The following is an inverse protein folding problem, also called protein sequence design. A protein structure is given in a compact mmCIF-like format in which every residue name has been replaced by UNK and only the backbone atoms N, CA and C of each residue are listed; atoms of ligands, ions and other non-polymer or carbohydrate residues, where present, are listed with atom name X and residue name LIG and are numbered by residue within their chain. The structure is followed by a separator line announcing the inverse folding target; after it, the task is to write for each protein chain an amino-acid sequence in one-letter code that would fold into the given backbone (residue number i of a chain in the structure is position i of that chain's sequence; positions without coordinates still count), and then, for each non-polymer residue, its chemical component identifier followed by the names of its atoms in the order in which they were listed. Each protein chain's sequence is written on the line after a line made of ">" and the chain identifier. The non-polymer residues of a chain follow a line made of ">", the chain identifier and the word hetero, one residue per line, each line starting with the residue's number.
data_IF_937238083345
#
_entry.id   IF_937238083345
#
_cell.length_a   1.000
_cell.length_b   1.000
_cell.length_c   1.000
_cell.angle_alpha   90.00
_cell.angle_beta   90.00
_cell.angle_gamma   90.00
#
_symmetry.space_group_name_H-M   'P 1'
#
loop_
_entity.id
_entity.type
_entity.pdbx_description
1 polymer ?
#
# COMPACT_ATOMS: atom_id res chain seq x y z
N UNK A 1 5.12 -21.24 12.05
CA UNK A 1 4.95 -21.34 10.89
C UNK A 1 3.42 -21.72 10.03
N UNK A 2 3.21 -21.12 9.32
CA UNK A 2 1.66 -21.42 8.73
C UNK A 2 1.69 -22.79 7.53
N UNK A 3 1.52 -23.73 8.11
CA UNK A 3 1.46 -24.82 6.91
C UNK A 3 -0.27 -25.21 6.56
N UNK A 4 -0.62 -24.68 5.62
CA UNK A 4 -2.06 -24.73 5.08
C UNK A 4 -2.46 -24.90 4.11
N UNK A 5 -2.34 -26.30 3.26
CA UNK A 5 -2.34 -26.80 2.14
C UNK A 5 -3.77 -26.08 1.54
N UNK A 6 -4.42 -25.62 1.97
CA UNK A 6 -6.08 -24.99 1.91
C UNK A 6 -5.73 -23.61 1.56
N UNK A 7 -4.36 -22.95 1.99
CA UNK A 7 -4.03 -20.98 1.42
C UNK A 7 -2.64 -21.55 0.62
N UNK A 8 -3.55 -21.45 -0.91
CA UNK A 8 -2.20 -21.26 -1.85
C UNK A 8 -2.01 -19.69 -2.31
N UNK A 9 -0.62 -19.81 -2.22
CA UNK A 9 0.17 -18.19 -2.42
C UNK A 9 0.31 -17.86 -3.66
N UNK A 10 -0.69 -16.95 -4.36
CA UNK A 10 -0.74 -16.68 -5.57
C UNK A 10 0.42 -15.92 -5.98
N UNK A 11 2.10 -15.98 -6.04
CA UNK A 11 3.12 -15.81 -6.18
C UNK A 11 3.97 -16.75 -7.26
N UNK A 12 3.63 -18.11 -7.24
CA UNK A 12 4.15 -19.01 -7.86
C UNK A 12 3.56 -18.91 -9.21
N UNK A 13 2.38 -18.74 -9.49
CA UNK A 13 1.47 -19.11 -10.82
C UNK A 13 1.32 -18.17 -11.98
N UNK A 14 2.91 -17.37 -11.97
CA UNK A 14 3.18 -16.09 -13.02
C UNK A 14 2.55 -16.22 -14.75
N UNK A 15 2.82 -17.47 -14.93
CA UNK A 15 2.42 -18.25 -16.09
C UNK A 15 1.25 -18.56 -16.60
N UNK A 16 0.44 -18.56 -15.51
CA UNK A 16 -0.98 -19.61 -15.96
C UNK A 16 -2.16 -18.39 -16.19
N UNK A 17 -2.67 -18.91 -16.94
CA UNK A 17 -3.90 -18.10 -17.10
C UNK A 17 -4.82 -17.76 -15.88
N UNK A 18 -5.44 -16.56 -16.03
CA UNK A 18 -6.69 -16.14 -14.81
C UNK A 18 -7.72 -17.41 -14.26
N UNK A 19 -8.27 -17.95 -15.63
CA UNK A 19 -9.38 -18.59 -15.50
C UNK A 19 -8.77 -20.24 -15.50
N UNK A 20 -7.33 -20.77 -15.08
CA UNK A 20 -7.29 -21.63 -15.27
C UNK A 20 -6.49 -21.74 -13.82
N UNK A 21 -6.19 -20.73 -12.98
CA UNK A 21 -5.63 -20.29 -11.81
C UNK A 21 -7.49 -20.30 -10.45
N UNK A 22 -8.42 -19.26 -11.25
CA UNK A 22 -9.72 -19.72 -10.30
C UNK A 22 -10.01 -21.08 -10.78
N UNK A 23 -10.00 -21.82 -11.88
CA UNK A 23 -10.09 -22.66 -11.99
C UNK A 23 -9.97 -24.35 -11.03
N UNK A 24 -8.57 -24.00 -10.78
CA UNK A 24 -7.59 -24.92 -10.05
C UNK A 24 -7.89 -24.73 -8.44
N UNK A 25 -8.17 -23.35 -8.18
CA UNK A 25 -8.45 -22.90 -6.53
C UNK A 25 -9.62 -23.73 -6.38
N UNK A 26 -10.78 -23.82 -7.44
CA UNK A 26 -12.28 -24.16 -6.87
C UNK A 26 -12.06 -25.35 -7.22
N UNK A 27 -11.78 -26.30 -7.60
CA UNK A 27 -11.10 -28.04 -7.19
C UNK A 27 -10.48 -28.65 -6.65
N UNK A 28 -9.90 -27.42 -5.96
CA UNK A 28 -9.28 -27.56 -4.27
C UNK A 28 -10.09 -26.87 -3.20
N UNK A 29 -11.21 -26.64 -3.83
CA UNK A 29 -12.54 -26.21 -2.25
C UNK A 29 -11.71 -25.05 -1.54
N UNK A 30 -10.75 -24.49 -2.32
CA UNK A 30 -10.26 -22.82 -1.27
C UNK A 30 -10.97 -22.04 -1.69
N UNK A 31 -10.67 -21.54 -0.26
CA UNK A 31 -12.12 -20.43 0.34
C UNK A 31 -11.14 -18.88 0.53
N UNK A 32 -9.89 -19.64 0.78
CA UNK A 32 -9.06 -18.27 1.01
C UNK A 32 -7.79 -18.40 0.69
N UNK A 33 -7.71 -17.37 -0.09
CA UNK A 33 -6.68 -17.00 -1.10
C UNK A 33 -5.58 -16.11 -0.21
N UNK A 34 -4.17 -16.29 -0.01
CA UNK A 34 -3.24 -15.63 0.34
C UNK A 34 -2.42 -14.95 -0.86
N UNK A 35 -2.42 -13.83 -1.30
CA UNK A 35 -2.78 -13.29 -2.96
C UNK A 35 -1.27 -11.96 -2.06
N UNK A 36 -0.19 -12.19 -2.43
CA UNK A 36 0.85 -11.18 -3.09
C UNK A 36 1.25 -10.94 -4.49
N UNK A 37 0.50 -10.09 -4.70
CA UNK A 37 0.72 -9.20 -6.23
C UNK A 37 0.70 -7.95 -6.13
N UNK A 38 1.19 -7.75 -7.40
CA UNK A 38 0.95 -6.13 -7.47
C UNK A 38 -0.59 -5.36 -8.12
N UNK A 39 -0.60 -3.87 -7.95
CA UNK A 39 -2.24 -3.34 -8.63
C UNK A 39 -2.45 -3.76 -9.71
N UNK A 40 -1.87 -3.93 -10.80
CA UNK A 40 -2.29 -4.31 -11.90
C UNK A 40 -2.45 -6.15 -12.20
N UNK A 41 -1.89 -6.63 -11.15
CA UNK A 41 -2.35 -8.30 -11.12
C UNK A 41 -3.72 -8.37 -10.51
N UNK A 42 -4.11 -7.74 -9.16
CA UNK A 42 -5.03 -7.57 -8.22
C UNK A 42 -6.28 -7.40 -9.16
N UNK A 43 -6.29 -5.84 -9.99
CA UNK A 43 -7.25 -5.77 -10.82
C UNK A 43 -7.41 -6.94 -11.71
N UNK A 44 -6.65 -7.38 -12.11
CA UNK A 44 -6.51 -8.26 -13.41
C UNK A 44 -7.21 -9.50 -13.21
N UNK A 45 -6.94 -9.61 -11.41
CA UNK A 45 -8.17 -11.06 -11.34
C UNK A 45 -9.20 -10.88 -10.93
N UNK A 46 -9.32 -9.54 -10.04
CA UNK A 46 -10.68 -9.46 -9.47
C UNK A 46 -11.54 -9.07 -10.11
N UNK A 47 -11.48 -8.21 -11.38
CA UNK A 47 -12.05 -8.01 -12.58
C UNK A 47 -12.81 -9.37 -13.58
N UNK A 48 -11.28 -10.48 -13.85
CA UNK A 48 -11.93 -11.19 -14.36
C UNK A 48 -13.02 -12.31 -13.40
N UNK A 49 -13.27 -12.38 -12.43
CA UNK A 49 -13.86 -12.58 -11.26
C UNK A 49 -15.16 -11.84 -11.21
N UNK A 50 -14.96 -10.95 -11.22
CA UNK A 50 -16.60 -9.62 -11.47
C UNK A 50 -17.05 -9.83 -12.64
N UNK A 51 -16.47 -9.85 -13.61
CA UNK A 51 -17.04 -10.01 -15.02
C UNK A 51 -18.00 -11.87 -15.58
N UNK A 52 -17.44 -12.38 -14.77
CA UNK A 52 -17.80 -13.41 -15.05
C UNK A 52 -18.68 -14.40 -13.79
N UNK A 53 -19.21 -13.46 -12.81
CA UNK A 53 -20.37 -13.80 -11.89
C UNK A 53 -19.65 -14.45 -10.39
N UNK A 54 -18.52 -14.78 -10.63
CA UNK A 54 -17.71 -15.63 -9.95
C UNK A 54 -17.07 -14.91 -8.68
N UNK A 55 -17.79 -13.90 -8.24
CA UNK A 55 -17.47 -12.89 -7.41
C UNK A 55 -18.14 -14.07 -5.63
N UNK A 56 -17.23 -13.63 -4.80
CA UNK A 56 -17.44 -14.86 -3.64
C UNK A 56 -16.63 -15.89 -3.61
N UNK A 57 -16.12 -16.58 -4.80
CA UNK A 57 -16.01 -17.36 -4.57
C UNK A 57 -14.53 -18.03 -3.85
N UNK A 58 -13.89 -16.41 -3.39
CA UNK A 58 -12.84 -16.51 -2.02
C UNK A 58 -12.69 -15.61 -2.14
N UNK A 59 -12.03 -15.45 -0.37
CA UNK A 59 -11.63 -14.35 0.58
C UNK A 59 -10.12 -14.22 0.57
N UNK A 60 -9.94 -12.75 0.21
CA UNK A 60 -8.44 -12.85 0.30
C UNK A 60 -7.47 -12.18 1.49
N UNK A 61 -6.52 -12.55 1.57
CA UNK A 61 -5.63 -12.14 2.35
C UNK A 61 -4.75 -11.36 1.51
N UNK A 62 -4.51 -10.34 1.80
CA UNK A 62 -3.68 -9.26 0.46
C UNK A 62 -2.74 -8.62 0.90
N UNK A 63 -1.55 -8.71 0.42
CA UNK A 63 -0.27 -7.82 0.57
C UNK A 63 -0.57 -5.98 0.54
N UNK A 64 0.05 -5.69 1.57
CA UNK A 64 0.21 -4.39 1.03
C UNK A 64 0.40 -3.42 -0.22
N UNK A 65 0.54 -4.12 -1.32
CA UNK A 65 0.53 -3.56 -2.57
C UNK A 65 -1.29 -3.07 -2.83
N UNK A 66 -2.36 -3.88 -2.44
CA UNK A 66 -3.74 -3.69 -2.16
C UNK A 66 -3.82 -2.70 -1.01
N UNK A 67 -3.52 -2.69 0.35
CA UNK A 67 -4.10 -1.55 1.17
C UNK A 67 -5.89 -1.22 1.03
N UNK A 68 -5.36 0.27 0.79
CA UNK A 68 -6.95 0.69 0.88
C UNK A 68 -7.16 1.61 -0.51
N UNK A 69 -6.85 0.81 -1.66
CA UNK A 69 -6.71 1.49 -2.99
C UNK A 69 -8.22 0.98 -3.58
N UNK A 70 -8.61 2.71 -3.85
CA UNK A 70 -9.90 2.61 -4.06
C UNK A 70 -10.36 2.20 -5.73
N UNK A 71 -9.18 2.46 -6.48
CA UNK A 71 -9.17 1.50 -7.72
C UNK A 71 -9.81 -0.17 -7.42
N UNK A 72 -9.56 -0.79 -7.07
CA UNK A 72 -10.06 -2.10 -6.79
C UNK A 72 -11.09 -2.16 -6.31
N UNK A 73 -11.88 -1.05 -5.67
CA UNK A 73 -13.51 -1.43 -4.91
C UNK A 73 -14.09 -0.63 -6.22
N UNK A 74 -13.54 0.39 -6.97
CA UNK A 74 -14.54 1.21 -8.58
C UNK A 74 -14.92 0.11 -9.04
N UNK A 75 -13.48 -0.84 -9.41
CA UNK A 75 -13.76 -2.33 -10.79
C UNK A 75 -14.34 -3.50 -10.62
N UNK A 76 -14.40 -3.82 -8.70
CA UNK A 76 -14.25 -5.08 -8.63
C UNK A 76 -15.02 -5.39 -7.68
N UNK A 77 -16.22 -4.77 -7.04
CA UNK A 77 -16.20 -4.22 -5.74
C UNK A 77 -16.87 -6.00 -4.60
N UNK A 78 -17.90 -6.93 -5.78
CA UNK A 78 -17.95 -7.76 -5.15
C UNK A 78 -17.45 -8.93 -4.96
N UNK A 79 -16.08 -8.93 -5.86
CA UNK A 79 -14.81 -9.67 -6.07
C UNK A 79 -13.95 -9.37 -4.67
N UNK A 80 -13.71 -8.13 -4.43
CA UNK A 80 -13.15 -7.51 -3.31
C UNK A 80 -13.60 -7.63 -1.45
N UNK A 81 -15.05 -8.00 -1.84
CA UNK A 81 -15.52 -8.07 -0.52
C UNK A 81 -15.12 -9.17 0.45
N UNK A 82 -14.97 -8.86 2.10
CA UNK A 82 -14.73 -9.39 2.95
C UNK A 82 -13.28 -10.01 2.89
N UNK A 83 -12.54 -9.71 1.59
CA UNK A 83 -10.81 -9.31 1.56
C UNK A 83 -10.13 -8.46 2.98
N UNK A 84 -9.28 -9.12 3.65
CA UNK A 84 -8.41 -9.00 4.41
C UNK A 84 -7.00 -8.20 3.90
N UNK A 85 -6.54 -6.95 4.08
CA UNK A 85 -5.58 -6.64 3.33
C UNK A 85 -4.73 -5.43 4.00
N UNK A 86 -3.50 -5.13 3.92
CA UNK A 86 -2.32 -4.60 4.95
C UNK A 86 -1.97 -3.65 4.54
N UNK A 87 -1.60 -2.19 5.14
CA UNK A 87 -1.46 -0.94 4.89
C UNK A 87 -0.41 -0.78 5.74
N UNK A 88 0.99 0.01 5.70
CA UNK A 88 2.02 0.94 6.30
C UNK A 88 0.63 1.70 7.20
N UNK A 89 1.54 1.41 8.87
CA UNK A 89 0.80 2.42 9.59
C UNK A 89 0.91 3.74 9.53
N UNK A 90 -0.19 4.50 8.95
CA UNK A 90 -0.14 5.75 8.86
C UNK A 90 0.11 6.45 10.29
N UNK A 91 1.26 6.58 11.37
CA UNK A 91 1.24 7.37 12.37
C UNK A 91 1.06 8.88 12.05
N UNK A 92 -0.42 9.40 12.72
CA UNK A 92 -0.94 10.49 12.29
C UNK A 92 0.64 11.58 12.04
N UNK A 93 0.53 12.05 10.79
CA UNK A 93 1.46 12.69 10.18
C UNK A 93 0.80 14.32 10.87
N UNK A 94 1.44 14.89 11.88
CA UNK A 94 1.06 15.88 12.92
C UNK A 94 1.54 17.34 11.84
N UNK A 95 2.62 16.79 11.00
CA UNK A 95 3.44 17.22 9.76
C UNK A 95 2.79 17.47 8.44
N UNK A 96 1.25 16.86 7.86
CA UNK A 96 1.46 16.37 6.24
C UNK A 96 1.49 18.23 5.81
N UNK A 97 0.71 18.92 5.76
CA UNK A 97 0.55 20.42 5.97
C UNK A 97 1.78 21.08 5.76
N UNK A 98 2.90 20.79 6.70
CA UNK A 98 4.46 21.24 6.59
C UNK A 98 4.89 20.47 5.80
N UNK A 99 4.58 18.99 5.21
CA UNK A 99 5.23 18.46 4.44
C UNK A 99 4.79 18.90 3.10
N UNK A 100 3.87 19.22 2.91
CA UNK A 100 2.89 19.70 1.86
C UNK A 100 3.37 21.51 1.72
N UNK A 101 3.66 21.79 2.17
CA UNK A 101 4.20 23.37 2.35
C UNK A 101 5.54 23.13 1.89
N UNK A 102 6.81 22.52 2.63
CA UNK A 102 7.66 21.97 1.90
C UNK A 102 7.72 21.71 0.51
N UNK A 103 7.12 20.52 -0.32
CA UNK A 103 7.08 20.51 -1.47
C UNK A 103 6.59 21.38 -2.63
N UNK A 104 5.49 22.58 -1.37
CA UNK A 104 4.88 23.64 -2.84
C UNK A 104 5.84 24.59 -2.40
N UNK A 105 6.33 24.94 -1.53
CA UNK A 105 7.88 26.12 -1.39
C UNK A 105 9.31 25.32 -2.27
N UNK A 106 9.06 24.19 -2.22
CA UNK A 106 10.34 23.58 -3.09
C UNK A 106 10.63 24.03 -4.46
N UNK A 107 11.76 24.58 -4.67
CA UNK A 107 12.26 25.11 -5.89
C UNK A 107 13.88 23.71 -6.67
N UNK A 108 13.76 24.21 -7.41
CA UNK A 108 15.24 23.50 -7.90
C UNK A 108 16.26 24.14 -7.52
N UNK A 109 17.04 23.48 -7.79
CA UNK A 109 18.92 24.20 -7.25
C UNK A 109 19.87 23.56 -7.84
N UNK A 110 20.65 24.07 -8.33
CA UNK A 110 22.18 23.62 -8.86
C UNK A 110 23.10 22.89 -7.38
N UNK A 111 22.76 23.09 -6.40
CA UNK A 111 23.18 22.17 -4.96
C UNK A 111 21.96 21.43 -4.55
N UNK A 112 20.69 20.89 -5.08
CA UNK A 112 19.90 19.92 -4.78
C UNK A 112 20.82 18.56 -4.98
N UNK A 113 20.38 17.65 -4.23
CA UNK A 113 21.08 16.43 -3.99
C UNK A 113 20.16 15.52 -4.94
N UNK A 114 19.07 15.75 -5.16
CA UNK A 114 18.43 15.13 -5.88
C UNK A 114 18.37 15.25 -7.77
N UNK A 115 19.45 14.43 -8.19
CA UNK A 115 19.57 15.29 -9.54
C UNK A 115 18.27 15.34 -10.87
N UNK A 116 17.15 14.09 -10.10
CA UNK A 116 16.10 14.67 -10.90
C UNK A 116 15.59 15.44 -10.70
N UNK A 117 15.31 16.24 -9.64
CA UNK A 117 14.24 17.46 -9.22
C UNK A 117 14.43 18.34 -10.74
N UNK A 118 15.55 18.64 -10.77
CA UNK A 118 15.91 19.93 -11.90
C UNK A 118 14.86 19.42 -13.19
N UNK A 119 15.08 17.78 -13.71
CA UNK A 119 14.59 18.08 -14.87
C UNK A 119 13.18 17.50 -15.16
N UNK A 120 12.57 17.20 -13.62
CA UNK A 120 11.18 16.85 -13.20
C UNK A 120 10.43 18.03 -13.38
N UNK A 121 11.00 19.48 -12.85
CA UNK A 121 10.70 20.61 -12.77
C UNK A 121 10.57 21.47 -13.89
N UNK A 122 11.79 21.09 -14.50
CA UNK A 122 11.50 21.94 -16.18
C UNK A 122 10.42 21.25 -17.14
N UNK A 123 10.24 19.62 -16.87
CA UNK A 123 8.98 19.25 -17.56
C UNK A 123 7.50 19.18 -16.81
N UNK A 124 7.26 19.49 -15.64
CA UNK A 124 6.31 20.18 -14.89
C UNK A 124 5.88 21.43 -14.69
N UNK A 125 6.68 22.33 -15.28
CA UNK A 125 6.48 23.99 -15.94
C UNK A 125 6.55 24.36 -16.75
N UNK A 126 7.02 23.62 -17.71
CA UNK A 126 7.99 23.86 -19.27
C UNK A 126 8.41 25.02 -19.14
N UNK A 127 9.57 24.96 -18.14
CA UNK A 127 10.48 25.97 -18.46
C UNK A 127 12.17 25.55 -18.39
N UNK A 128 13.02 26.35 -19.14
CA UNK A 128 14.32 26.22 -18.85
C UNK A 128 14.82 26.80 -17.63
N UNK A 129 15.94 26.07 -17.01
CA UNK A 129 16.53 26.29 -15.60
C UNK A 129 17.46 27.31 -16.51
N UNK A 130 17.76 28.69 -16.02
CA UNK A 130 18.42 29.45 -16.12
C UNK A 130 19.81 28.96 -16.05
N UNK A 131 20.80 28.88 -17.12
CA UNK A 131 22.42 28.70 -17.14
C UNK A 131 22.43 26.70 -17.35
N UNK A 132 21.44 25.99 -17.12
CA UNK A 132 21.19 24.79 -17.63
C UNK A 132 21.93 24.14 -19.25
N UNK A 133 22.10 22.93 -18.99
CA UNK A 133 21.90 22.86 -20.76
C UNK A 133 20.67 21.75 -21.27
N UNK A 134 20.06 21.82 -20.43
CA UNK A 134 18.37 21.20 -21.09
C UNK A 134 17.66 22.28 -21.35
N UNK A 135 17.43 23.01 -22.37
CA UNK A 135 16.63 23.89 -23.34
C UNK A 135 15.92 23.76 -24.16
N UNK A 136 14.86 23.26 -23.56
CA UNK A 136 13.89 22.56 -24.59
C UNK A 136 12.67 22.86 -24.62
N UNK A 137 12.15 24.25 -23.49
CA UNK A 137 10.87 25.18 -23.91
C UNK A 137 11.40 26.55 -24.03
N UNK A 138 10.62 27.48 -24.32
CA UNK A 138 10.65 28.41 -24.44
C UNK A 138 10.36 29.97 -24.07
N UNK A 139 10.31 28.92 -22.66
CA UNK A 139 10.72 30.47 -21.65
C UNK A 139 11.71 30.13 -20.77
N UNK A 140 12.13 30.72 -19.86
CA UNK A 140 12.73 30.54 -18.64
C UNK A 140 12.38 30.87 -17.07
N UNK A 141 12.60 29.25 -16.29
CA UNK A 141 11.93 29.56 -14.96
C UNK A 141 12.57 30.67 -13.84
N UNK A 142 11.42 31.22 -13.30
CA UNK A 142 11.93 32.75 -11.98
C UNK A 142 12.11 32.21 -10.44
N UNK A 143 13.72 32.48 -10.07
CA UNK A 143 13.34 32.35 -9.10
C UNK A 143 15.20 32.12 -8.33
N UNK A 144 15.79 32.26 -6.93
CA UNK A 144 16.18 32.69 -6.01
C UNK A 144 16.73 31.36 -4.98
N UNK A 145 18.28 30.83 -4.96
CA UNK A 145 18.48 29.95 -4.65
C UNK A 145 19.79 30.03 -2.95
N UNK A 146 19.80 28.83 -2.56
CA UNK A 146 20.56 27.79 -2.23
C UNK A 146 20.50 26.31 -2.16
N UNK A 147 21.43 25.62 -1.48
CA UNK A 147 22.31 26.03 -0.61
C UNK A 147 23.25 24.27 -0.54
N UNK A 148 24.50 24.09 0.02
CA UNK A 148 25.61 23.36 -0.63
C UNK A 148 26.07 21.99 0.22
N UNK A 149 26.19 21.63 1.70
CA UNK A 149 26.76 21.01 2.13
C UNK A 149 26.54 19.26 2.41
N UNK A 150 25.32 19.05 2.69
CA UNK A 150 24.75 18.00 2.48
C UNK A 150 25.55 16.48 2.49
N UNK A 151 26.03 16.50 1.04
CA UNK A 151 26.78 15.35 0.51
C UNK A 151 28.26 14.94 1.26
N UNK A 152 28.73 16.19 1.84
CA UNK A 152 29.97 15.65 2.04
C UNK A 152 29.75 15.35 3.91
N UNK A 153 28.69 14.96 4.15
CA UNK A 153 28.57 14.30 5.52
C UNK A 153 27.86 13.10 5.50
N UNK A 154 27.82 12.22 4.16
CA UNK A 154 26.61 11.11 4.42
C UNK A 154 26.54 10.15 5.11
N UNK A 155 27.72 9.76 5.57
CA UNK A 155 28.04 8.48 7.02
C UNK A 155 27.46 9.24 8.10
N UNK A 156 27.55 10.46 8.87
CA UNK A 156 27.10 11.44 9.66
C UNK A 156 25.49 11.51 9.30
N UNK A 157 24.62 11.86 8.53
CA UNK A 157 23.36 11.62 7.70
C UNK A 157 22.63 10.23 8.09
N UNK A 158 23.77 9.83 7.66
CA UNK A 158 22.99 8.05 8.11
C UNK A 158 22.76 7.96 9.53
N UNK A 159 23.85 8.22 10.09
CA UNK A 159 23.85 8.09 11.51
C UNK A 159 22.57 8.65 12.07
N UNK A 160 22.01 10.42 11.91
CA UNK A 160 20.97 10.88 12.69
C UNK A 160 19.79 10.21 11.70
N UNK A 161 19.91 9.47 10.63
CA UNK A 161 18.15 9.37 10.15
C UNK A 161 18.03 7.68 10.91
N UNK A 162 18.87 7.07 11.06
CA UNK A 162 18.67 5.83 12.07
C UNK A 162 18.37 5.86 13.52
N UNK A 163 19.05 7.27 14.14
CA UNK A 163 18.54 7.51 15.22
C UNK A 163 17.42 8.38 15.32
N UNK A 164 16.65 8.75 14.59
CA UNK A 164 15.17 9.49 13.85
C UNK A 164 14.31 8.93 14.97
N UNK A 165 13.56 9.94 15.97
CA UNK A 165 12.19 9.04 16.34
C UNK A 165 11.19 9.95 16.05
N UNK A 166 9.62 9.43 15.97
CA UNK A 166 8.53 10.56 16.30
C UNK A 166 8.06 10.28 17.27
N UNK A 167 6.56 11.60 17.73
CA UNK A 167 5.88 11.52 18.71
C UNK A 167 4.71 11.13 18.18
N UNK A 168 3.90 10.35 18.63
CA UNK A 168 1.95 10.13 18.58
C UNK A 168 1.67 10.46 19.90
N UNK A 169 1.46 11.66 19.66
CA UNK A 169 0.67 12.17 21.58
C UNK A 169 1.99 11.91 22.32
N UNK A 170 1.51 11.57 23.74
CA UNK A 170 2.57 11.46 24.61
C UNK A 170 3.66 10.11 24.01
N UNK A 171 3.38 9.69 23.20
CA UNK A 171 4.39 8.31 23.30
C UNK A 171 5.63 8.54 21.53
N UNK A 172 7.07 8.90 22.46
CA UNK A 172 8.08 8.65 21.70
C UNK A 172 8.63 7.19 21.18
N UNK A 173 8.43 7.29 19.86
CA UNK A 173 9.13 5.78 19.22
C UNK A 173 10.42 6.07 18.57
N UNK A 174 11.43 4.85 17.77
CA UNK A 174 12.35 5.13 16.56
C UNK A 174 11.85 4.84 15.52
N UNK A 175 12.22 5.54 14.62
CA UNK A 175 11.30 5.13 13.18
C UNK A 175 12.06 3.75 12.38
N UNK A 176 13.35 3.58 12.54
CA UNK A 176 13.91 2.48 12.22
C UNK A 176 14.24 1.68 13.36
N UNK A 177 14.23 0.39 12.95
CA UNK A 177 15.09 -0.82 13.73
C UNK A 177 16.72 -0.53 13.48
N UNK A 178 17.05 -1.54 14.54
CA UNK A 178 18.61 -2.20 14.58
C UNK A 178 19.51 -2.48 13.45
N UNK A 179 18.73 -2.57 12.56
CA UNK A 179 19.28 -3.06 10.84
C UNK A 179 18.85 -1.67 9.66
N UNK A 180 18.41 -0.78 10.79
CA UNK A 180 17.86 -0.10 9.79
C UNK A 180 16.74 -0.02 8.92
N UNK A 181 15.59 -1.10 9.03
CA UNK A 181 14.08 -1.20 8.55
C UNK A 181 13.32 -0.20 9.13
N UNK A 182 12.54 0.33 8.01
CA UNK A 182 11.41 1.13 8.63
C UNK A 182 10.65 -0.21 10.51
N UNK A 183 10.56 0.75 11.16
CA UNK A 183 9.71 -0.24 12.37
C UNK A 183 7.96 0.07 12.75
N UNK A 184 7.69 0.63 11.57
CA UNK A 184 6.30 1.07 11.74
C UNK A 184 5.97 -0.71 11.55
N UNK A 185 4.32 -0.39 12.18
CA UNK A 185 3.63 -1.32 12.10
C UNK A 185 2.65 -1.26 10.53
N UNK A 186 1.74 -2.62 10.76
CA UNK A 186 0.87 -2.79 9.36
C UNK A 186 -0.61 -2.44 9.96
N UNK A 187 -0.99 -1.24 9.29
CA UNK A 187 -3.05 -1.25 9.68
C UNK A 187 -3.73 -2.51 8.98
N UNK A 188 -4.44 -3.11 9.25
CA UNK A 188 -5.35 -4.17 8.72
C UNK A 188 -6.68 -3.97 9.00
N UNK A 189 -7.19 -4.12 6.98
CA UNK A 189 -8.18 -3.90 6.91
C UNK A 189 -9.04 -4.86 6.31
N UNK A 190 -10.71 -4.51 6.68
CA UNK A 190 -11.08 -5.28 6.09
C UNK A 190 -12.18 -4.58 4.71
N UNK A 191 -12.54 -5.24 3.64
CA UNK A 191 -13.49 -4.46 2.74
C UNK A 191 -14.80 -5.56 3.24
N UNK A 192 -15.37 -3.87 3.70
CA UNK A 192 -17.06 -3.61 4.20
C UNK A 192 -17.86 -3.36 3.50
N UNK A 193 -19.30 -3.85 3.19
CA UNK A 193 -20.62 -2.87 2.68
C UNK A 193 -20.93 -1.88 3.57
N UNK A 194 -21.01 -0.55 3.02
CA UNK A 194 -21.33 0.76 4.11
C UNK A 194 -22.97 0.42 4.15
N UNK A 195 -23.86 1.48 4.72
CA UNK A 195 -24.92 1.25 4.92
C UNK A 195 -25.58 2.27 3.46
N UNK A 196 -24.67 2.96 2.62
CA UNK A 196 -25.35 2.94 1.25
C UNK A 196 -25.11 2.00 0.34
N UNK A 197 -24.44 1.58 0.77
CA UNK A 197 -24.68 0.41 -0.63
C UNK A 197 -23.05 -0.17 -0.95
N UNK A 198 -21.88 0.99 -1.02
CA UNK A 198 -21.15 0.78 -1.75
C UNK A 198 -19.84 0.15 -0.68
N UNK A 199 -19.17 -0.17 -1.14
CA UNK A 199 -18.02 -1.41 -0.58
C UNK A 199 -16.80 0.01 0.12
N UNK A 200 -15.78 0.00 1.33
CA UNK A 200 -14.91 0.79 1.69
C UNK A 200 -14.06 -0.63 2.42
N UNK A 201 -12.57 0.05 3.08
CA UNK A 201 -11.52 -0.34 3.91
C UNK A 201 -11.62 0.04 5.32
N UNK A 202 -12.53 -0.73 5.94
CA UNK A 202 -12.58 -0.65 7.18
C UNK A 202 -11.52 -1.10 8.38
N UNK A 203 -10.81 -0.17 8.67
CA UNK A 203 -10.02 -0.58 10.16
C UNK A 203 -9.77 -1.95 11.03
N UNK A 204 -9.52 -3.24 11.16
CA UNK A 204 -10.18 -3.89 11.96
C UNK A 204 -9.25 -4.44 13.00
N UNK A 205 -7.41 -4.02 12.76
CA UNK A 205 -6.61 -4.24 13.51
C UNK A 205 -5.47 -3.55 13.33
N UNK A 206 -4.54 -3.84 13.81
CA UNK A 206 -2.40 -3.50 13.30
C UNK A 206 -2.00 -4.52 13.59
N UNK A 207 -0.68 -4.73 13.23
CA UNK A 207 0.27 -5.73 13.63
C UNK A 207 1.59 -4.92 13.37
N UNK A 208 2.67 -5.04 13.95
CA UNK A 208 3.86 -4.09 14.64
C UNK A 208 4.68 -5.26 14.91
N UNK A 209 6.22 -5.26 15.19
CA UNK A 209 7.11 -6.22 15.33
C UNK A 209 7.15 -5.99 16.91
N UNK A 210 6.74 -4.89 17.70
CA UNK A 210 6.80 -4.07 18.82
C UNK A 210 5.89 -4.19 19.82
N UNK A 211 4.86 -5.12 19.50
CA UNK A 211 3.16 -4.96 20.75
C UNK A 211 3.00 -6.43 19.93
N UNK A 212 1.87 -6.93 20.62
CA UNK A 212 0.84 -7.97 20.33
C UNK A 212 0.22 -7.15 19.42
N UNK A 213 0.16 -8.09 18.14
CA UNK A 213 -1.02 -7.86 17.38
C UNK A 213 -2.22 -7.05 17.74
N UNK A 214 -2.97 -6.16 17.55
CA UNK A 214 -4.45 -6.33 18.13
C UNK A 214 -5.39 -6.25 16.71
N UNK A 215 -6.42 -7.25 17.00
CA UNK A 215 -7.22 -7.74 16.07
C UNK A 215 -8.61 -8.07 16.62
N UNK A 216 -9.54 -7.11 15.91
CA UNK A 216 -10.78 -7.32 16.07
C UNK A 216 -11.32 -8.28 15.43
N UNK A 217 -11.68 -9.60 15.68
CA UNK A 217 -12.15 -10.54 14.94
C UNK A 217 -14.11 -10.10 14.82
N UNK A 218 -14.69 -9.43 16.09
CA UNK A 218 -16.12 -8.63 16.02
C UNK A 218 -16.20 -7.46 14.91
N UNK A 219 -15.09 -6.80 14.07
CA UNK A 219 -15.28 -5.88 13.09
C UNK A 219 -15.20 -6.68 12.26
N UNK A 220 -14.79 -8.11 11.93
CA UNK A 220 -14.70 -8.53 10.36
C UNK A 220 -16.46 -8.71 9.84
N UNK A 221 -16.29 -8.59 8.86
CA UNK A 221 -17.42 -8.82 7.74
C UNK A 221 -16.71 -9.79 6.75
N UNK A 222 -17.47 -10.84 6.48
CA UNK A 222 -17.86 -12.05 5.31
C UNK A 222 -18.67 -11.66 4.84
N UNK A 223 -19.03 -12.07 3.18
CA UNK A 223 -19.99 -12.47 2.96
C UNK A 223 -20.36 -13.72 2.11
N UNK A 224 -21.40 -14.23 1.52
CA UNK A 224 -21.65 -14.90 0.85
C UNK A 224 -21.68 -14.50 -0.09
N UNK A 225 -21.89 -15.41 -1.79
CA UNK A 225 -21.93 -15.16 -3.18
C UNK A 225 -23.06 -14.00 -3.38
N UNK A 226 -24.29 -14.39 -2.81
CA UNK A 226 -25.48 -13.28 -2.77
C UNK A 226 -25.10 -12.32 -1.94
N UNK A 227 -24.16 -11.93 -1.42
CA UNK A 227 -23.72 -10.77 -0.31
C UNK A 227 -24.47 -10.67 0.54
N UNK A 228 -25.16 -11.56 1.45
CA UNK A 228 -25.67 -11.60 2.95
C UNK A 228 -24.36 -11.32 3.86
N UNK A 229 -24.30 -11.35 4.79
CA UNK A 229 -22.86 -11.42 5.92
C UNK A 229 -23.39 -12.66 6.44
N UNK A 230 -22.04 -13.48 6.74
CA UNK A 230 -22.08 -14.88 7.26
C UNK A 230 -21.13 -14.54 8.63
N UNK A 231 -21.93 -15.28 9.59
CA UNK A 231 -21.87 -15.51 10.86
C UNK A 231 -20.38 -16.14 11.82
N UNK A 232 -19.54 -16.79 10.05
CA UNK A 232 -18.52 -17.25 10.81
C UNK A 232 -17.79 -17.78 8.90
N UNK A 233 -16.39 -18.15 8.58
CA UNK A 233 -16.05 -18.57 7.91
C UNK A 233 -15.09 -19.76 8.23
N UNK A 234 -15.79 -20.99 8.47
CA UNK A 234 -14.70 -22.05 8.71
C UNK A 234 -13.75 -22.67 7.30
N UNK A 235 -12.55 -22.53 7.71
CA UNK A 235 -11.35 -23.73 6.83
C UNK A 235 -10.65 -24.32 7.28
N UNK A 236 -10.78 -25.76 6.63
CA UNK A 236 -10.19 -26.77 7.52
C UNK A 236 -9.33 -26.33 6.05
N UNK A 237 -8.03 -27.04 6.99
CA UNK A 237 -6.17 -26.84 7.07
C UNK A 237 -6.00 -27.86 7.28
N UNK A 238 -5.84 -29.03 5.74
CA UNK A 238 -5.55 -30.25 6.27
C UNK A 238 -4.26 -30.41 6.48
N UNK A 239 -3.78 -31.53 7.15
CA UNK A 239 -2.40 -31.73 7.85
C UNK A 239 -1.60 -32.40 6.71
#
# INVERSE_FOLDING_TARGET
>A
MFNCSSCIIISSWRTLSKALVWKKLREQGVKVVVFFGIDSRYRAFLSFLEERDNHGDFIFLASEEWATNKKILELSPLSARGSITLKVEEVDLEDVDTFRGHLANKRPSPQDTNIWFSEFWQYAFQCNLPGGFINTFGKLCEGKFPCPYLRLKASELTSMIRKQSRMAGSLNFPVFDQYGNGALGFDVYNVQKLDNGIYDYIKVGTFNSRSTPTFNKDLLKFYTDTGQVLDSVTVHCTS
#
